data_IF_738164448130
#
_entry.id   IF_738164448130
#
_cell.length_a   1.000
_cell.length_b   1.000
_cell.length_c   1.000
_cell.angle_alpha   90.00
_cell.angle_beta   90.00
_cell.angle_gamma   90.00
#
_symmetry.space_group_name_H-M   'P 1'
#
loop_
_entity.id
_entity.type
_entity.pdbx_description
1 polymer ?
#
# COMPACT_ATOMS: atom_id res chain seq x y z
N UNK A 1 9.63 -17.07 12.72
CA UNK A 1 8.05 -16.68 12.25
C UNK A 1 7.84 -17.22 11.47
N UNK A 2 8.33 -17.86 10.19
CA UNK A 2 8.37 -18.24 8.90
C UNK A 2 8.16 -19.65 9.55
N UNK A 3 9.23 -20.69 9.53
CA UNK A 3 9.21 -22.05 10.06
C UNK A 3 7.88 -21.97 11.33
N UNK A 4 7.05 -21.48 11.97
CA UNK A 4 6.48 -21.86 12.70
C UNK A 4 5.11 -21.41 11.99
N UNK A 5 4.69 -20.11 11.46
CA UNK A 5 3.61 -20.13 10.13
C UNK A 5 3.48 -21.66 9.20
N UNK A 6 4.53 -21.82 8.70
CA UNK A 6 4.98 -23.19 7.66
C UNK A 6 4.41 -24.81 8.48
N UNK A 7 4.82 -24.65 9.42
CA UNK A 7 4.23 -25.62 10.74
C UNK A 7 2.80 -25.73 10.92
N UNK A 8 2.66 -24.30 11.13
CA UNK A 8 0.86 -24.43 11.38
C UNK A 8 -0.29 -24.03 10.18
N UNK A 9 0.66 -23.85 9.04
CA UNK A 9 -0.49 -24.30 7.73
C UNK A 9 -0.10 -25.69 7.23
N UNK A 10 1.07 -26.15 7.50
CA UNK A 10 1.30 -27.29 7.30
C UNK A 10 0.28 -28.60 8.49
N UNK A 11 -0.34 -27.70 9.54
CA UNK A 11 -0.77 -28.93 11.05
C UNK A 11 -2.62 -28.21 10.54
N UNK A 12 -2.67 -26.80 10.10
CA UNK A 12 -3.88 -26.84 9.71
C UNK A 12 -3.99 -26.17 8.44
N UNK A 13 -4.12 -26.54 7.39
CA UNK A 13 -4.54 -25.90 5.88
C UNK A 13 -5.26 -24.54 6.10
N UNK A 14 -6.40 -24.96 6.84
CA UNK A 14 -7.66 -24.05 6.44
C UNK A 14 -8.00 -23.04 7.20
N UNK A 15 -6.89 -22.98 8.18
CA UNK A 15 -6.71 -20.93 8.92
C UNK A 15 -6.30 -19.94 7.84
N UNK A 16 -7.50 -19.30 7.56
CA UNK A 16 -7.39 -18.57 6.42
C UNK A 16 -7.23 -17.66 7.23
N UNK A 17 -7.22 -16.70 8.43
CA UNK A 17 -6.05 -16.07 8.95
C UNK A 17 -4.94 -16.43 8.46
N UNK A 18 -4.09 -17.12 8.69
CA UNK A 18 -2.39 -17.50 8.42
C UNK A 18 -2.60 -17.38 6.77
N UNK A 19 -3.31 -17.50 6.35
CA UNK A 19 -2.76 -16.67 4.94
C UNK A 19 -2.52 -15.77 4.57
N UNK A 20 -3.57 -14.57 5.38
CA UNK A 20 -3.58 -13.25 5.70
C UNK A 20 -1.79 -13.15 5.88
N UNK A 21 -1.71 -13.45 7.27
CA UNK A 21 -0.59 -13.02 7.95
C UNK A 21 0.75 -14.39 7.58
N UNK A 22 0.55 -14.79 6.48
CA UNK A 22 2.08 -15.22 5.70
C UNK A 22 1.50 -14.30 4.42
N UNK A 23 1.13 -13.61 4.17
CA UNK A 23 1.29 -12.91 2.68
C UNK A 23 1.93 -11.58 3.40
N UNK A 24 2.05 -10.83 4.51
CA UNK A 24 2.37 -9.92 4.88
C UNK A 24 4.05 -10.68 5.59
N UNK A 25 3.95 -11.59 5.94
CA UNK A 25 5.53 -12.04 5.85
C UNK A 25 6.40 -11.91 4.68
N UNK A 26 5.63 -12.79 3.68
CA UNK A 26 5.81 -12.69 2.57
C UNK A 26 6.51 -11.57 1.81
N UNK A 27 5.50 -10.10 1.98
CA UNK A 27 5.71 -8.68 1.65
C UNK A 27 6.80 -8.58 2.27
N UNK A 28 7.23 -8.78 3.55
CA UNK A 28 8.41 -8.10 4.32
C UNK A 28 9.67 -8.73 3.61
N UNK A 29 9.61 -9.43 3.34
CA UNK A 29 10.84 -10.04 2.99
C UNK A 29 10.91 -10.27 1.29
N UNK A 30 10.56 -9.06 0.86
CA UNK A 30 10.12 -8.86 -0.60
C UNK A 30 9.63 -10.20 -1.70
N UNK A 31 8.65 -10.78 -1.01
CA UNK A 31 8.49 -12.12 -2.31
C UNK A 31 7.19 -12.06 -2.47
N UNK A 32 6.56 -10.62 -2.81
CA UNK A 32 5.40 -10.57 -3.21
C UNK A 32 4.55 -11.08 -4.28
N UNK A 33 5.35 -11.45 -5.33
CA UNK A 33 4.84 -11.81 -6.59
C UNK A 33 4.41 -13.63 -6.22
N UNK A 34 5.68 -14.06 -5.65
CA UNK A 34 5.63 -15.52 -4.84
C UNK A 34 4.15 -15.69 -3.98
N UNK A 35 3.86 -14.56 -3.05
CA UNK A 35 2.42 -14.99 -2.48
C UNK A 35 1.60 -14.59 -3.07
N UNK A 36 1.27 -13.45 -4.24
CA UNK A 36 0.62 -13.41 -5.06
C UNK A 36 0.10 -14.83 -5.48
N UNK A 37 0.84 -15.37 -6.57
CA UNK A 37 1.25 -17.14 -7.11
C UNK A 37 0.29 -18.06 -6.40
N UNK A 38 1.05 -18.17 -4.74
CA UNK A 38 0.39 -19.25 -4.03
C UNK A 38 -1.28 -18.67 -3.62
N UNK A 39 -1.29 -17.20 -3.16
CA UNK A 39 -3.14 -16.63 -3.10
C UNK A 39 -3.90 -17.39 -4.02
N UNK A 40 -3.39 -16.97 -5.35
CA UNK A 40 -4.17 -17.56 -6.75
C UNK A 40 -4.55 -19.16 -6.62
N UNK A 41 -3.65 -19.71 -6.39
CA UNK A 41 -4.20 -20.95 -6.10
C UNK A 41 -4.62 -21.64 -5.31
N UNK A 42 -4.53 -21.05 -3.74
CA UNK A 42 -5.30 -21.26 -2.57
C UNK A 42 -6.82 -20.65 -2.86
N UNK A 43 -7.01 -19.40 -3.56
CA UNK A 43 -8.17 -18.86 -3.80
C UNK A 43 -8.91 -19.58 -4.90
N UNK A 44 -8.50 -20.48 -6.18
CA UNK A 44 -8.73 -21.31 -6.80
C UNK A 44 -9.36 -22.55 -6.77
N UNK A 45 -8.70 -23.52 -5.30
CA UNK A 45 -9.19 -23.97 -4.74
C UNK A 45 -10.35 -23.97 -3.58
N UNK A 46 -10.17 -23.01 -3.16
CA UNK A 46 -11.19 -22.46 -2.04
C UNK A 46 -12.12 -21.34 -2.23
N UNK A 47 -12.53 -21.46 -3.17
CA UNK A 47 -13.50 -20.28 -3.68
C UNK A 47 -14.35 -19.49 -3.07
N UNK A 48 -14.82 -19.70 -2.40
CA UNK A 48 -15.61 -19.77 -0.97
C UNK A 48 -15.20 -19.26 -0.18
N UNK A 49 -13.95 -19.06 0.35
CA UNK A 49 -13.48 -18.26 1.54
C UNK A 49 -12.68 -16.46 1.27
N UNK A 50 -13.80 -15.92 2.15
CA UNK A 50 -13.32 -14.58 1.66
C UNK A 50 -12.18 -14.04 2.14
N UNK A 51 -11.44 -14.28 3.20
CA UNK A 51 -9.91 -14.20 3.65
C UNK A 51 -9.10 -14.13 2.68
N UNK A 52 -8.79 -15.46 1.73
CA UNK A 52 -8.02 -15.16 0.93
C UNK A 52 -8.10 -14.17 -0.55
N UNK A 53 -9.46 -13.83 -0.57
CA UNK A 53 -9.77 -12.96 -1.26
C UNK A 53 -8.95 -11.55 -1.08
N UNK A 54 -9.38 -11.10 0.66
CA UNK A 54 -8.95 -10.35 1.50
C UNK A 54 -7.37 -9.72 1.09
N UNK A 55 -6.73 -11.26 1.11
CA UNK A 55 -5.13 -11.19 1.26
C UNK A 55 -4.82 -11.16 -0.03
N UNK A 56 -5.97 -11.45 -1.48
CA UNK A 56 -5.28 -10.95 -2.61
C UNK A 56 -5.13 -9.14 -2.85
N UNK A 57 -6.14 -8.43 -2.25
CA UNK A 57 -6.12 -6.79 -2.49
C UNK A 57 -5.10 -6.47 -1.80
N UNK A 58 -4.44 -7.39 -0.88
CA UNK A 58 -2.89 -6.51 -0.31
C UNK A 58 -2.06 -6.65 -1.69
N UNK A 59 -1.67 -8.12 -1.56
CA UNK A 59 -0.59 -8.63 -2.71
C UNK A 59 -0.85 -7.67 -3.84
N UNK A 60 -1.95 -7.86 -4.47
CA UNK A 60 -2.27 -7.38 -5.93
C UNK A 60 -2.00 -6.37 -5.93
N UNK A 61 -2.07 -5.29 -5.08
CA UNK A 61 -1.38 -3.65 -5.11
C UNK A 61 -0.53 -3.75 -4.68
N UNK A 62 0.31 -4.45 -4.20
CA UNK A 62 1.95 -4.16 -4.15
C UNK A 62 2.92 -4.14 -5.47
N UNK A 63 1.91 -5.60 -5.76
CA UNK A 63 2.42 -5.77 -7.90
C UNK A 63 1.72 -4.78 -9.02
N UNK A 64 1.13 -3.53 -8.02
CA UNK A 64 0.89 -2.61 -9.10
C UNK A 64 -0.49 -3.07 -9.68
N UNK A 65 -1.48 -4.41 -9.45
CA UNK A 65 -1.97 -4.73 -10.08
C UNK A 65 -3.52 -4.55 -9.80
N UNK A 66 -3.61 -2.62 -9.51
CA UNK A 66 -4.76 -1.90 -9.12
C UNK A 66 -6.63 -2.63 -9.16
N UNK A 67 -6.58 -2.80 -10.20
CA UNK A 67 -7.90 -3.58 -10.65
C UNK A 67 -8.39 -4.99 -10.00
N UNK A 68 -6.77 -5.49 -9.96
CA UNK A 68 -7.14 -6.98 -9.69
C UNK A 68 -7.46 -6.73 -8.25
N UNK A 69 -6.82 -6.30 -7.46
CA UNK A 69 -7.31 -5.84 -5.52
C UNK A 69 -7.93 -5.56 -5.96
N UNK A 70 -9.10 -4.83 -6.78
CA UNK A 70 -9.85 -3.96 -6.58
C UNK A 70 -10.97 -5.15 -7.09
N UNK A 71 -10.96 -5.70 -8.03
CA UNK A 71 -11.95 -7.03 -8.05
C UNK A 71 -11.78 -8.24 -6.64
N UNK A 72 -10.50 -8.12 -6.15
CA UNK A 72 -10.24 -9.06 -5.04
C UNK A 72 -11.30 -8.46 -4.40
N UNK A 73 -11.16 -7.19 -3.87
CA UNK A 73 -12.17 -6.72 -2.66
C UNK A 73 -13.62 -6.61 -2.84
N UNK A 74 -13.91 -6.95 -4.15
CA UNK A 74 -15.34 -7.06 -4.51
C UNK A 74 -15.80 -8.64 -4.39
N UNK A 75 -14.99 -9.46 -4.70
CA UNK A 75 -15.26 -10.81 -4.35
C UNK A 75 -15.41 -11.10 -2.51
N UNK A 76 -14.35 -10.69 -2.30
CA UNK A 76 -14.20 -10.70 -0.83
C UNK A 76 -15.66 -10.53 -0.07
N UNK A 77 -16.06 -9.19 -0.58
CA UNK A 77 -17.10 -8.69 0.01
C UNK A 77 -18.01 -9.43 -0.39
N UNK A 78 -18.64 -10.07 -1.53
CA UNK A 78 -20.01 -10.58 -2.14
C UNK A 78 -19.50 -12.45 -1.40
N UNK A 79 -18.63 -12.22 -0.98
CA UNK A 79 -18.70 -13.76 0.13
C UNK A 79 -19.24 -13.20 1.86
N UNK A 80 -18.39 -12.16 2.23
CA UNK A 80 -18.90 -11.80 3.28
C UNK A 80 -18.44 -10.57 3.33
N UNK A 81 -20.09 -9.76 4.11
CA UNK A 81 -20.10 -8.06 4.06
C UNK A 81 -19.39 -7.28 5.07
N UNK A 82 -18.73 -8.54 6.04
CA UNK A 82 -18.04 -7.95 7.28
C UNK A 82 -16.83 -7.88 7.48
N UNK A 83 -16.35 -8.33 5.67
CA UNK A 83 -14.73 -9.01 6.15
C UNK A 83 -14.15 -8.00 5.51
N UNK A 84 -13.16 -7.03 6.30
CA UNK A 84 -11.93 -6.11 6.23
C UNK A 84 -10.94 -6.71 5.08
N UNK A 85 -10.76 -5.55 4.08
CA UNK A 85 -9.73 -5.73 3.12
C UNK A 85 -8.86 -4.25 3.29
N UNK A 86 -7.58 -4.18 2.53
CA UNK A 86 -6.94 -2.76 2.88
C UNK A 86 -7.49 -2.00 1.03
N UNK A 87 -8.58 -2.03 1.22
CA UNK A 87 -8.89 -1.63 -0.17
C UNK A 87 -8.86 -0.01 0.06
N UNK A 88 -8.63 0.82 0.90
CA UNK A 88 -8.37 2.06 1.07
C UNK A 88 -7.46 2.81 0.38
N UNK A 89 -6.71 1.64 0.50
CA UNK A 89 -4.87 2.14 -0.22
C UNK A 89 -5.15 1.59 -1.58
N UNK A 90 -6.03 0.61 -2.21
CA UNK A 90 -5.86 0.38 -3.60
C UNK A 90 -6.57 2.13 -4.25
N UNK A 91 -7.48 2.38 -3.55
CA UNK A 91 -8.47 3.38 -3.67
C UNK A 91 -7.43 4.67 -4.16
N UNK A 92 -6.89 4.95 -2.77
CA UNK A 92 -5.79 6.06 -2.87
C UNK A 92 -5.04 6.16 -4.32
N UNK A 93 -4.40 4.60 -4.32
CA UNK A 93 -3.29 4.44 -5.33
C UNK A 93 -4.02 4.70 -6.43
N UNK A 94 -5.13 4.20 -6.83
CA UNK A 94 -5.92 4.77 -8.05
C UNK A 94 -6.49 5.59 -8.43
N UNK A 95 -5.94 6.41 -7.38
CA UNK A 95 -6.45 8.01 -7.68
C UNK A 95 -7.85 8.40 -7.23
N UNK A 96 -8.71 7.54 -6.64
CA UNK A 96 -10.09 7.41 -6.19
C UNK A 96 -9.81 7.65 -4.61
N UNK A 97 -9.83 9.58 -4.84
CA UNK A 97 -9.24 9.94 -3.08
C UNK A 97 -10.30 9.91 -1.91
N UNK A 98 -11.78 9.99 -3.35
CA UNK A 98 -12.75 10.39 -2.05
C UNK A 98 -13.53 9.04 -1.23
N UNK A 99 -13.46 7.61 -2.97
CA UNK A 99 -13.75 7.17 -2.24
C UNK A 99 -12.77 6.43 -1.14
N UNK A 100 -11.82 6.44 -1.20
CA UNK A 100 -10.62 5.72 -0.65
C UNK A 100 -10.55 6.58 1.05
N UNK A 101 -11.22 8.15 1.19
CA UNK A 101 -11.59 8.07 2.90
C UNK A 101 -12.72 7.93 3.27
N UNK A 102 -13.51 7.83 2.60
CA UNK A 102 -15.14 7.17 2.59
C UNK A 102 -15.29 5.77 3.19
N UNK A 103 -14.23 4.86 2.81
CA UNK A 103 -13.70 3.46 3.71
C UNK A 103 -13.15 3.68 5.03
N UNK A 104 -13.59 2.70 5.84
CA UNK A 104 -14.11 2.68 7.17
C UNK A 104 -12.25 2.39 7.25
N UNK A 105 -11.87 3.52 8.19
CA UNK A 105 -10.93 3.75 8.98
C UNK A 105 -10.03 2.48 9.46
N UNK A 106 -8.96 1.90 9.49
CA UNK A 106 -7.97 0.94 10.63
C UNK A 106 -7.05 1.28 11.19
N UNK A 107 -6.26 1.06 11.87
CA UNK A 107 -5.09 1.86 12.95
C UNK A 107 -4.30 2.57 11.53
N UNK A 108 -3.97 2.55 10.46
CA UNK A 108 -3.19 2.99 9.46
C UNK A 108 -3.76 3.77 8.54
N UNK A 109 -4.82 4.53 8.56
CA UNK A 109 -6.07 5.48 8.22
C UNK A 109 -5.15 6.71 7.33
N UNK A 110 -5.37 6.63 6.06
CA UNK A 110 -4.85 7.45 5.08
C UNK A 110 -6.39 8.15 4.89
N UNK A 111 -7.33 8.23 5.13
CA UNK A 111 -8.60 9.31 4.40
C UNK A 111 -8.47 10.47 4.71
N UNK A 112 -7.55 10.59 5.93
CA UNK A 112 -7.03 12.00 6.03
C UNK A 112 -6.57 13.02 4.68
N UNK A 113 -5.59 12.45 4.47
CA UNK A 113 -4.30 12.47 3.37
C UNK A 113 -4.92 12.46 1.66
N UNK A 114 -6.01 10.95 1.95
CA UNK A 114 -7.11 11.03 0.61
C UNK A 114 -7.58 11.97 0.24
N UNK A 115 -8.05 12.91 1.44
CA UNK A 115 -9.15 14.33 1.61
C UNK A 115 -7.86 15.39 0.99
N UNK A 116 -6.93 15.40 1.58
CA UNK A 116 -5.90 16.28 1.14
C UNK A 116 -5.36 16.45 -0.36
N UNK A 117 -5.81 14.88 -0.80
CA UNK A 117 -5.37 14.50 -2.43
C UNK A 117 -6.50 15.02 -3.12
N UNK A 118 -7.57 15.20 -2.43
CA UNK A 118 -8.78 15.43 -3.71
C UNK A 118 -8.94 16.60 -3.39
N UNK A 119 -8.50 17.35 -2.46
CA UNK A 119 -8.43 19.49 -2.17
C UNK A 119 -9.71 19.37 -1.76
N UNK A 120 -10.38 18.69 -0.63
CA UNK A 120 -11.61 18.87 0.12
C UNK A 120 -11.35 19.63 1.31
N UNK A 121 -12.32 20.44 1.50
CA UNK A 121 -12.63 21.24 2.43
C UNK A 121 -11.63 20.84 4.36
N UNK A 122 -12.70 19.64 4.30
CA UNK A 122 -12.77 19.00 5.55
C UNK A 122 -11.32 18.38 6.00
N UNK A 123 -10.07 17.86 4.87
CA UNK A 123 -8.91 17.20 5.02
C UNK A 123 -8.52 17.39 6.28
N UNK A 124 -8.07 18.49 6.63
CA UNK A 124 -6.83 18.99 7.91
C UNK A 124 -7.90 18.59 8.84
N UNK A 125 -8.87 18.55 9.27
CA UNK A 125 -9.96 17.84 10.21
C UNK A 125 -9.87 16.84 10.30
N UNK A 126 -10.21 15.83 9.13
CA UNK A 126 -10.11 14.62 9.04
C UNK A 126 -8.42 13.76 9.51
N UNK A 127 -6.97 14.68 9.22
CA UNK A 127 -5.85 14.25 8.91
C UNK A 127 -5.57 14.23 10.61
N UNK A 128 -6.04 15.54 10.88
CA UNK A 128 -6.08 15.72 13.09
C UNK A 128 -6.35 14.20 13.72
N UNK A 129 -7.73 14.03 13.11
CA UNK A 129 -8.61 13.00 13.87
C UNK A 129 -7.46 11.68 13.47
N UNK A 130 -7.12 11.09 12.34
CA UNK A 130 -6.21 9.96 12.28
C UNK A 130 -4.85 10.17 12.88
N UNK A 131 -4.12 11.15 13.40
CA UNK A 131 -2.85 11.20 14.49
C UNK A 131 -3.89 10.86 15.17
N UNK A 132 -4.92 11.67 16.34
CA UNK A 132 -5.20 10.89 17.30
C UNK A 132 -5.93 9.44 17.98
N UNK A 133 -6.02 9.33 16.56
CA UNK A 133 -6.24 7.82 16.48
C UNK A 133 -4.88 6.92 16.59
N UNK A 134 -4.03 7.67 16.02
CA UNK A 134 -2.16 7.00 16.64
C UNK A 134 -2.01 7.16 17.95
N UNK A 135 -1.91 7.95 18.36
CA UNK A 135 -1.61 8.58 19.38
C UNK A 135 -3.06 7.49 21.18
N UNK A 136 -4.03 7.32 20.56
CA UNK A 136 -4.48 6.40 21.06
C UNK A 136 -3.91 4.76 21.06
N UNK A 137 -3.57 4.74 19.82
CA UNK A 137 -2.82 3.35 19.54
C UNK A 137 -1.49 3.14 20.19
N UNK A 138 -1.23 3.54 20.79
CA UNK A 138 0.33 4.07 21.24
C UNK A 138 1.10 3.96 20.04
N UNK A 139 1.00 4.68 19.07
CA UNK A 139 1.85 4.70 17.56
C UNK A 139 2.75 5.82 17.82
N UNK A 140 2.86 7.03 18.76
CA UNK A 140 3.65 8.16 19.13
C UNK A 140 4.17 7.97 17.75
N UNK A 141 5.25 7.83 17.17
CA UNK A 141 6.37 8.28 16.28
C UNK A 141 5.55 8.04 15.11
N UNK A 142 4.31 7.68 14.98
CA UNK A 142 3.60 7.60 13.44
C UNK A 142 2.36 8.94 13.84
N UNK A 143 2.16 9.37 14.79
CA UNK A 143 1.17 10.47 15.06
C UNK A 143 2.19 11.89 15.12
N UNK A 144 2.95 11.71 16.00
CA UNK A 144 4.23 12.94 15.81
C UNK A 144 4.41 13.24 13.95
N UNK A 145 4.44 11.86 13.29
CA UNK A 145 4.70 12.30 11.87
C UNK A 145 3.71 13.12 11.32
N UNK A 146 2.22 12.81 11.40
CA UNK A 146 1.33 12.92 11.01
C UNK A 146 0.83 14.65 11.58
N UNK A 147 1.64 14.87 12.55
CA UNK A 147 1.59 16.21 13.03
C UNK A 147 2.37 17.05 12.31
N UNK A 148 3.75 16.53 12.46
CA UNK A 148 4.65 17.72 11.35
C UNK A 148 4.33 17.71 9.87
N UNK A 149 3.70 17.05 9.11
CA UNK A 149 2.39 16.87 7.99
C UNK A 149 1.86 17.72 7.69
N UNK A 150 0.77 17.84 9.01
CA UNK A 150 -0.29 18.50 8.87
C UNK A 150 0.37 19.83 9.37
N UNK A 151 1.11 20.14 10.49
CA UNK A 151 1.62 21.84 10.22
C UNK A 151 2.00 22.00 8.73
N UNK A 152 2.70 21.38 8.45
CA UNK A 152 3.73 22.02 6.97
C UNK A 152 2.05 21.86 5.83
N UNK A 153 0.71 21.42 6.12
CA UNK A 153 -0.15 21.46 4.89
C UNK A 153 -0.67 22.81 5.15
N UNK A 154 -1.03 23.50 6.70
CA UNK A 154 -1.13 24.37 7.46
C UNK A 154 -0.41 25.58 6.97
N UNK A 155 1.06 25.22 6.58
CA UNK A 155 2.07 26.61 6.35
C UNK A 155 2.21 27.33 7.41
N UNK A 156 2.09 26.69 9.07
CA UNK A 156 2.84 26.45 10.08
C UNK A 156 4.20 25.54 10.81
N UNK A 157 4.52 24.52 9.66
CA UNK A 157 5.11 23.83 9.94
C UNK A 157 6.85 23.72 9.12
N UNK A 158 7.33 23.00 10.19
CA UNK A 158 9.24 22.69 9.66
C UNK A 158 9.01 21.72 8.80
N UNK A 159 9.62 21.46 7.64
CA UNK A 159 10.20 20.68 6.70
C UNK A 159 11.44 19.84 7.56
N UNK A 160 12.40 20.19 8.40
CA UNK A 160 12.92 19.48 9.38
C UNK A 160 12.03 18.59 10.09
N UNK A 161 11.08 19.25 11.12
CA UNK A 161 10.71 18.20 11.67
C UNK A 161 9.73 17.21 10.80
N UNK A 162 9.33 17.31 9.98
CA UNK A 162 9.27 15.85 8.82
C UNK A 162 9.86 15.01 8.89
N UNK A 163 11.24 15.61 8.34
CA UNK A 163 12.40 14.92 8.26
C UNK A 163 12.82 14.16 9.39
N UNK A 164 12.79 14.57 10.54
CA UNK A 164 13.18 14.46 11.82
C UNK A 164 12.13 13.05 12.23
N UNK A 165 10.72 13.52 11.89
CA UNK A 165 9.57 12.36 12.61
C UNK A 165 10.23 11.34 11.34
N UNK A 166 10.39 11.37 10.20
CA UNK A 166 10.28 10.48 9.45
C UNK A 166 11.73 9.57 9.56
N UNK A 167 12.83 10.07 9.36
CA UNK A 167 13.98 9.43 10.76
C UNK A 167 13.46 8.22 11.72
N UNK A 168 12.56 9.15 12.36
CA UNK A 168 12.57 8.34 13.74
C UNK A 168 11.59 6.85 13.71
N UNK A 169 10.53 7.27 12.56
CA UNK A 169 9.25 6.46 12.55
C UNK A 169 10.14 4.99 11.70
N UNK A 170 11.28 5.35 10.77
CA UNK A 170 12.44 4.24 10.02
C UNK A 170 13.27 3.56 11.21
N UNK A 171 14.08 4.66 12.09
CA UNK A 171 14.61 4.00 13.28
C UNK A 171 14.11 3.04 13.99
N UNK A 172 12.45 3.17 13.84
CA UNK A 172 11.27 2.38 15.29
C UNK A 172 10.81 1.43 14.34
N UNK A 173 11.41 0.43 13.04
CA UNK A 173 11.32 -0.49 12.72
C UNK A 173 10.57 -0.50 11.59
N UNK A 174 10.01 0.49 10.51
CA UNK A 174 9.27 0.72 9.49
C UNK A 174 10.23 0.41 8.50
N UNK A 175 9.73 -1.10 8.33
CA UNK A 175 10.28 -1.74 6.87
C UNK A 175 8.93 -1.85 5.73
N UNK A 176 7.82 -2.01 5.92
CA UNK A 176 7.19 -2.06 5.03
C UNK A 176 7.23 -0.96 3.87
N UNK A 177 7.18 -1.40 2.61
CA UNK A 177 7.62 -0.22 1.50
C UNK A 177 6.24 0.20 1.30
N UNK A 178 5.02 0.39 1.41
CA UNK A 178 4.23 0.93 0.75
C UNK A 178 4.22 2.32 2.28
N UNK A 179 4.68 1.56 4.09
CA UNK A 179 4.96 2.87 4.33
C UNK A 179 6.20 3.77 4.11
N UNK A 180 7.02 3.25 3.56
CA UNK A 180 8.26 4.07 2.68
C UNK A 180 7.67 5.17 1.77
N UNK A 181 6.82 4.44 1.07
CA UNK A 181 6.37 5.46 -0.14
C UNK A 181 5.52 6.56 0.28
N UNK A 182 4.17 6.04 1.48
CA UNK A 182 3.93 7.36 2.40
C UNK A 182 5.26 8.37 2.68
N UNK A 183 5.92 7.80 3.06
CA UNK A 183 7.16 8.81 3.79
C UNK A 183 7.64 9.36 2.03
N UNK A 184 8.18 9.05 1.75
CA UNK A 184 8.67 9.51 0.39
C UNK A 184 8.24 10.70 -0.31
N UNK A 185 6.96 10.66 -0.48
CA UNK A 185 5.79 11.47 -0.92
C UNK A 185 5.69 12.65 -0.29
N UNK A 186 5.38 12.48 1.11
CA UNK A 186 5.86 13.66 1.50
C UNK A 186 6.72 14.35 1.65
N UNK A 187 8.25 14.06 2.02
CA UNK A 187 9.42 14.68 2.02
C UNK A 187 9.96 15.25 0.68
N UNK A 188 9.11 14.41 -1.03
CA UNK A 188 9.28 14.84 -2.26
C UNK A 188 8.35 16.29 -2.17
N UNK A 189 7.35 16.21 -1.99
CA UNK A 189 6.17 16.84 -1.82
C UNK A 189 6.71 18.75 -1.35
N UNK A 190 7.52 18.55 -0.22
CA UNK A 190 7.70 19.52 0.71
C UNK A 190 8.96 20.04 0.87
N UNK A 191 10.35 19.28 -0.20
CA UNK A 191 11.04 19.92 -0.89
C UNK A 191 12.33 19.17 -0.15
N UNK A 192 12.18 17.91 -0.05
CA UNK A 192 13.85 16.91 0.82
C UNK A 192 13.69 15.54 -0.28
N UNK A 193 13.98 16.42 -1.90
CA UNK A 193 13.47 15.45 -2.83
C UNK A 193 14.86 14.39 -2.90
N UNK A 194 16.22 14.96 -2.39
CA UNK A 194 16.87 13.75 -2.87
C UNK A 194 16.90 12.79 -1.31
N UNK A 195 16.34 12.66 -0.28
CA UNK A 195 15.76 11.82 0.72
C UNK A 195 14.70 11.23 0.53
N UNK A 196 13.64 11.65 -0.58
CA UNK A 196 12.44 11.14 -0.81
C UNK A 196 12.59 10.02 -1.73
N UNK A 197 14.07 10.81 -2.88
CA UNK A 197 14.10 9.49 -4.02
C UNK A 197 14.95 8.39 -3.32
N UNK A 198 15.99 8.27 -2.23
CA UNK A 198 16.29 7.70 -1.67
C UNK A 198 15.20 5.98 -1.22
N UNK A 199 14.51 6.72 -0.36
CA UNK A 199 13.48 6.31 0.09
C UNK A 199 12.78 5.25 -0.74
N UNK A 200 12.49 5.82 -1.78
CA UNK A 200 11.51 5.54 -2.78
C UNK A 200 12.30 4.45 -3.44
N UNK A 201 13.81 4.21 -3.75
CA UNK A 201 14.49 3.19 -4.42
C UNK A 201 14.10 2.31 -3.38
N UNK A 202 14.43 2.18 -2.19
CA UNK A 202 14.34 1.15 -0.97
C UNK A 202 12.75 0.50 -1.12
N UNK A 203 11.90 1.31 -1.32
CA UNK A 203 10.68 0.73 -1.40
C UNK A 203 10.20 0.17 -2.73
N UNK A 204 10.87 0.38 -3.80
CA UNK A 204 10.99 -0.70 -4.81
C UNK A 204 11.58 -1.74 -4.64
N UNK A 205 13.10 -1.44 -4.31
CA UNK A 205 14.12 -2.39 -3.98
C UNK A 205 13.53 -4.03 -3.14
N UNK A 206 12.60 -3.35 -2.04
CA UNK A 206 11.62 -4.38 -1.19
C UNK A 206 10.19 -4.99 -1.71
N UNK A 207 10.03 -4.84 -2.89
CA UNK A 207 9.21 -5.14 -3.53
C UNK A 207 7.89 -4.48 -4.43
N UNK A 208 7.33 -2.91 -3.58
CA UNK A 208 6.40 -2.32 -3.80
C UNK A 208 6.68 -1.14 -5.50
N UNK A 209 5.88 -2.08 -6.16
CA UNK A 209 6.26 -1.77 -7.97
C UNK A 209 4.93 -0.87 -8.35
N UNK A 210 4.46 0.28 -7.60
CA UNK A 210 3.43 0.84 -8.29
C UNK A 210 3.89 1.81 -9.61
N UNK A 211 3.96 1.52 -10.65
CA UNK A 211 4.60 2.75 -11.63
C UNK A 211 3.82 3.77 -12.03
N UNK A 212 2.59 3.35 -12.36
CA UNK A 212 1.37 3.82 -12.73
C UNK A 212 0.87 5.12 -11.57
N UNK A 213 0.97 4.54 -10.26
CA UNK A 213 1.12 5.47 -9.26
C UNK A 213 2.05 6.29 -9.11
N UNK A 214 3.19 6.36 -9.02
CA UNK A 214 4.09 6.95 -8.70
C UNK A 214 4.59 8.05 -9.98
N UNK A 215 4.15 7.90 -11.33
CA UNK A 215 4.04 8.56 -12.39
C UNK A 215 2.77 9.33 -12.19
N UNK A 216 1.75 9.47 -11.29
CA UNK A 216 0.58 10.18 -11.70
C UNK A 216 0.62 10.72 -10.02
N UNK A 217 1.09 10.35 -9.39
CA UNK A 217 1.20 10.82 -7.92
C UNK A 217 1.31 12.43 -7.87
N UNK A 218 1.10 13.69 -7.73
CA UNK A 218 1.03 14.97 -7.71
C UNK A 218 2.03 15.03 -6.23
N UNK A 219 2.23 14.56 -5.10
CA UNK A 219 3.58 14.91 -4.49
C UNK A 219 5.08 14.43 -4.87
N UNK A 220 4.69 13.35 -6.20
CA UNK A 220 6.25 12.91 -6.92
C UNK A 220 6.53 14.18 -7.64
N UNK A 221 5.99 14.77 -8.25
CA UNK A 221 5.99 15.95 -9.29
C UNK A 221 7.51 16.75 -9.34
N UNK A 222 8.39 17.27 -8.34
CA UNK A 222 9.61 17.13 -7.93
C UNK A 222 10.66 16.90 -8.44
N UNK A 223 9.92 15.29 -8.37
CA UNK A 223 11.24 14.07 -8.71
C UNK A 223 10.90 13.53 -10.00
N UNK A 224 9.70 14.31 -11.22
CA UNK A 224 9.85 13.64 -12.60
C UNK A 224 11.09 14.22 -13.09
N UNK A 225 11.62 15.05 -13.20
CA UNK A 225 13.02 15.43 -13.97
C UNK A 225 14.55 14.97 -13.71
N UNK A 226 14.37 14.46 -12.37
CA UNK A 226 15.32 13.88 -11.61
C UNK A 226 15.76 12.34 -12.81
N UNK A 227 16.69 12.44 -13.14
CA UNK A 227 17.67 11.07 -13.37
C UNK A 227 17.09 9.65 -12.79
N UNK A 228 17.31 9.85 -11.46
CA UNK A 228 17.70 8.61 -10.46
C UNK A 228 16.15 8.13 -10.08
N UNK A 229 15.00 9.17 -10.33
CA UNK A 229 13.76 8.99 -10.04
C UNK A 229 13.13 8.30 -11.47
N UNK A 230 13.78 8.55 -12.93
CA UNK A 230 13.33 7.73 -14.20
C UNK A 230 14.04 6.45 -14.18
N UNK A 231 15.46 6.01 -13.52
CA UNK A 231 15.43 4.86 -13.41
C UNK A 231 14.36 4.39 -12.30
N UNK A 232 14.19 4.62 -10.83
CA UNK A 232 13.14 3.89 -10.37
C UNK A 232 12.21 3.61 -10.95
N UNK A 233 11.20 4.60 -11.92
CA UNK A 233 10.02 4.14 -12.45
C UNK A 233 10.24 2.96 -13.57
N UNK A 234 10.88 2.82 -14.06
CA UNK A 234 11.95 2.21 -14.94
C UNK A 234 11.85 0.50 -14.46
N UNK A 235 12.48 0.30 -13.23
CA UNK A 235 12.48 -0.38 -12.46
C UNK A 235 11.02 -1.05 -11.89
N UNK A 236 10.30 -0.28 -11.49
CA UNK A 236 9.03 -0.41 -10.61
C UNK A 236 8.11 -1.12 -12.50
N UNK A 237 8.08 -0.71 -13.26
CA UNK A 237 7.60 -1.15 -14.55
C UNK A 237 7.80 -2.10 -14.82
N UNK A 238 8.84 -1.95 -14.82
CA UNK A 238 9.82 -3.80 -15.37
C UNK A 238 9.20 -4.81 -14.41
N UNK A 239 9.02 -4.52 -13.10
CA UNK A 239 8.56 -5.95 -12.07
C UNK A 239 7.32 -5.69 -12.05
N UNK A 240 6.63 -4.42 -12.00
CA UNK A 240 5.00 -4.70 -12.49
C UNK A 240 4.67 -5.92 -13.45
N UNK A 241 4.98 -5.23 -14.83
CA UNK A 241 5.19 -6.56 -15.94
C UNK A 241 5.01 -7.97 -16.01
N UNK A 242 6.19 -8.14 -15.02
CA UNK A 242 6.76 -9.49 -14.64
C UNK A 242 5.65 -9.69 -13.95
N UNK A 243 5.30 -9.21 -12.93
CA UNK A 243 3.92 -9.81 -12.09
C UNK A 243 2.97 -9.68 -12.69
N UNK A 244 2.25 -8.79 -13.67
CA UNK A 244 1.27 -9.13 -14.42
C UNK A 244 1.17 -9.75 -15.28
N UNK A 245 2.27 -10.91 -16.09
CA UNK A 245 2.25 -11.63 -16.94
C UNK A 245 2.25 -13.00 -15.41
N UNK A 246 2.98 -12.99 -14.70
CA UNK A 246 2.91 -14.04 -13.80
C UNK A 246 1.34 -14.27 -13.18
N UNK A 247 0.74 -13.42 -13.13
CA UNK A 247 -0.67 -13.11 -12.01
C UNK A 247 -1.55 -13.76 -13.92
N UNK A 248 -1.68 -13.55 -15.06
CA UNK A 248 -2.73 -13.94 -16.07
C UNK A 248 -2.01 -15.70 -16.08
N UNK A 249 -0.83 -15.76 -16.23
CA UNK A 249 -0.83 -17.06 -16.53
C UNK A 249 -1.08 -17.94 -15.22
N UNK A 250 -1.19 -17.69 -14.04
CA UNK A 250 -1.19 -18.49 -13.05
C UNK A 250 -3.10 -18.70 -12.97
N UNK A 251 -4.00 -17.66 -14.13
CA UNK A 251 -5.28 -17.46 -14.01
C UNK A 251 -5.97 -16.92 -13.14
N UNK A 252 -5.17 -15.82 -12.34
CA UNK A 252 -5.66 -14.30 -11.88
C UNK A 252 -6.93 -13.71 -12.70
N UNK A 253 -6.47 -13.37 -13.78
CA UNK A 253 -7.86 -12.95 -14.22
C UNK A 253 -9.07 -13.29 -14.63
N UNK A 254 -9.11 -14.95 -14.71
CA UNK A 254 -10.34 -16.01 -14.74
C UNK A 254 -10.95 -15.76 -13.34
N UNK A 255 -10.25 -15.70 -12.54
CA UNK A 255 -10.12 -15.79 -10.51
C UNK A 255 -11.49 -14.63 -10.61
N UNK A 256 -10.85 -13.61 -10.83
CA UNK A 256 -11.10 -12.29 -10.31
C UNK A 256 -12.22 -12.27 -11.25
N UNK A 257 -12.34 -12.34 -12.59
CA UNK A 257 -13.24 -11.41 -13.56
C UNK A 257 -13.03 -9.94 -13.51
N UNK A 258 -11.21 -10.23 -13.84
CA UNK A 258 -10.71 -8.65 -13.99
C UNK A 258 -10.58 -8.88 -15.27
N UNK A 259 -11.08 -8.19 -16.45
CA UNK A 259 -10.80 -7.45 -17.72
C UNK A 259 -9.62 -7.18 -17.98
N UNK A 260 -9.09 -7.38 -19.16
CA UNK A 260 -7.79 -7.34 -19.71
C UNK A 260 -7.40 -5.30 -19.50
N UNK A 261 -6.79 -5.47 -18.43
CA UNK A 261 -5.88 -4.21 -18.29
C UNK A 261 -5.90 -3.15 -19.78
N UNK A 262 -6.62 -2.06 -20.12
CA UNK A 262 -6.45 -1.39 -20.98
C UNK A 262 -4.64 -0.38 -20.94
N UNK A 263 -3.83 -0.48 -21.53
CA UNK A 263 -2.63 0.42 -21.42
C UNK A 263 -3.23 1.65 -21.42
N UNK A 264 -3.09 2.19 -20.57
CA UNK A 264 -3.49 3.93 -20.11
C UNK A 264 -2.93 4.51 -19.18
#
# INVERSE_FOLDING_TARGET
>A
AEAALDRALQLNPDLSTADRVYAQIEIDYGRVQDAMLRLIRRASSRSTDPELFAALVHVCRYCGLLNASLAAHERARRLDRKVRTSVQYTLFMAGDYLRAAAEPAGYAAIGGLALVMAGHPDALRQCRKDAEMLRVANMTPFADLFDARIALLEGTGSIALLESATVTVIAGGLRDPEGLYHLARGLAHFGREDRAVEILAEAVDRGYFLSVTFSRDAWLEPLRRRTDFREILLKAEQRHQEARAAFIQAGGQTLLGAGSESNG
#
